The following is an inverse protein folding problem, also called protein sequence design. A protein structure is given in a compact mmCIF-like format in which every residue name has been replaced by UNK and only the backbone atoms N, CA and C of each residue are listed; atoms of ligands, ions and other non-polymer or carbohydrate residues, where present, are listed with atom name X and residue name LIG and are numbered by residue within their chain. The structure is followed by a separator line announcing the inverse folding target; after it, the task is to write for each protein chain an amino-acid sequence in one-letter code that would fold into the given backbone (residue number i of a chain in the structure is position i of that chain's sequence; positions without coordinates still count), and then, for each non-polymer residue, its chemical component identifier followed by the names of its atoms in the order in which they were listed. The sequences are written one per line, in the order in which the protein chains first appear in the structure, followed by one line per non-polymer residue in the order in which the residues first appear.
data_IF_007265980559
#
_entry.id   IF_007265980559
#
_cell.length_a   1.000
_cell.length_b   1.000
_cell.length_c   1.000
_cell.angle_alpha   90.00
_cell.angle_beta   90.00
_cell.angle_gamma   90.00
#
_symmetry.space_group_name_H-M   'P 1'
#
loop_
_entity.id
_entity.type
_entity.pdbx_description
1 polymer ?
#
# COMPACT_ATOMS: atom_id res chain seq x y z
N UNK A 1 1.54 12.61 0.62
CA UNK A 1 1.82 11.47 1.64
C UNK A 1 1.39 10.00 0.67
N UNK A 2 1.81 9.10 0.39
CA UNK A 2 1.70 7.48 0.12
C UNK A 2 2.29 6.40 0.79
N UNK A 3 1.55 5.61 1.61
CA UNK A 3 1.70 4.39 1.80
C UNK A 3 0.90 2.92 1.10
N UNK A 4 2.00 1.91 1.08
CA UNK A 4 1.98 0.91 0.38
C UNK A 4 1.71 -0.64 1.19
N UNK A 5 0.45 -1.30 2.21
CA UNK A 5 0.92 -1.97 2.51
C UNK A 5 0.53 -3.69 1.62
N UNK A 6 0.75 -4.66 2.15
CA UNK A 6 0.49 -5.84 1.65
C UNK A 6 0.38 -6.76 2.47
N UNK A 7 -0.24 -7.74 1.81
CA UNK A 7 -0.88 -9.20 2.65
C UNK A 7 -0.75 -10.24 1.91
N UNK A 8 0.47 -11.09 1.83
CA UNK A 8 0.81 -11.93 1.02
C UNK A 8 1.29 -13.12 2.06
N UNK A 9 0.16 -13.95 1.81
CA UNK A 9 0.28 -15.21 2.73
C UNK A 9 0.06 -16.27 1.79
N UNK A 10 0.27 -18.07 1.91
CA UNK A 10 0.10 -18.94 1.29
C UNK A 10 -1.52 -19.09 0.38
N UNK A 11 -2.31 -18.15 1.48
CA UNK A 11 -3.74 -18.07 0.66
C UNK A 11 -4.12 -17.14 0.47
N UNK A 12 -3.00 -15.83 0.29
CA UNK A 12 -4.31 -14.55 0.40
C UNK A 12 -3.25 -13.61 -0.50
N UNK A 13 -3.32 -13.20 -1.49
CA UNK A 13 -2.18 -12.27 -1.61
C UNK A 13 -3.29 -10.83 -2.22
N UNK A 14 -3.55 -9.75 -0.80
CA UNK A 14 -4.24 -8.92 -0.78
C UNK A 14 -3.33 -7.40 -0.64
N UNK A 15 -3.52 -6.51 -1.30
CA UNK A 15 -2.37 -5.16 -1.37
C UNK A 15 -3.76 -3.56 -0.94
N UNK A 16 -2.87 -2.91 0.06
CA UNK A 16 -3.64 -2.08 0.33
C UNK A 16 -2.63 -0.85 0.08
N UNK A 17 -3.47 0.14 -0.56
CA UNK A 17 -2.62 1.92 -0.90
C UNK A 17 -3.32 2.97 -0.58
N UNK A 18 -2.75 3.86 0.70
CA UNK A 18 -3.81 5.16 1.10
C UNK A 18 -2.25 5.94 -0.08
N UNK A 19 -3.02 7.09 -0.56
CA UNK A 19 -2.88 8.35 -0.99
C UNK A 19 -2.89 9.69 -0.71
N UNK A 20 -2.73 10.23 0.34
CA UNK A 20 -2.97 11.98 0.68
C UNK A 20 -2.34 12.64 -0.40
N UNK A 21 -3.15 13.37 -0.85
CA UNK A 21 -2.86 14.96 -1.73
C UNK A 21 -3.96 15.78 -1.11
N UNK A 22 -3.11 17.12 -0.51
CA UNK A 22 -3.64 17.89 -0.19
C UNK A 22 -5.27 17.83 1.08
N UNK A 23 -6.60 17.95 0.71
CA UNK A 23 -7.52 17.71 1.39
C UNK A 23 -8.32 16.63 1.57
N UNK A 24 -7.57 15.61 -0.05
CA UNK A 24 -8.21 14.29 -0.15
C UNK A 24 -7.67 13.23 0.34
N UNK A 25 -7.91 12.06 0.54
CA UNK A 25 -7.11 10.81 0.71
C UNK A 25 -7.64 9.73 -0.41
N UNK A 26 -7.05 8.67 -0.99
CA UNK A 26 -7.38 7.70 -2.27
C UNK A 26 -6.66 6.82 -1.43
N UNK A 27 -7.69 5.70 -0.79
CA UNK A 27 -7.46 4.48 -0.42
C UNK A 27 -7.68 3.29 -1.07
N UNK A 28 -6.43 2.47 -2.26
CA UNK A 28 -7.05 1.21 -3.09
C UNK A 28 -6.71 0.02 -2.18
N UNK A 29 -7.42 -0.69 -2.43
CA UNK A 29 -7.19 -2.10 -1.89
C UNK A 29 -8.04 -3.02 -2.84
N UNK A 30 -7.46 -4.16 -2.82
CA UNK A 30 -7.69 -5.45 -3.31
C UNK A 30 -6.90 -6.67 -3.21
N UNK A 31 -6.97 -7.55 -4.28
CA UNK A 31 -6.66 -8.75 -4.86
C UNK A 31 -5.31 -8.16 -6.01
N UNK A 32 -4.32 -8.86 -5.18
CA UNK A 32 -3.25 -8.66 -6.13
C UNK A 32 -3.49 -9.41 -7.79
N UNK A 33 -3.95 -8.68 -8.48
CA UNK A 33 -4.17 -9.18 -10.06
C UNK A 33 -5.57 -8.77 -10.49
N UNK A 34 -5.94 -7.63 -9.26
CA UNK A 34 -7.18 -7.43 -10.33
C UNK A 34 -6.86 -5.69 -9.76
N UNK A 35 -8.50 -5.14 -10.32
CA UNK A 35 -8.26 -3.74 -10.62
C UNK A 35 -8.51 -3.46 -8.96
N UNK A 36 -9.25 -3.89 -8.10
CA UNK A 36 -9.41 -3.89 -6.67
C UNK A 36 -10.54 -2.75 -6.66
N UNK A 37 -10.69 -1.87 -5.47
CA UNK A 37 -11.49 -1.19 -5.55
C UNK A 37 -10.69 0.59 -4.79
N UNK A 38 -11.13 1.37 -5.53
CA UNK A 38 -10.80 2.53 -5.10
C UNK A 38 -11.75 3.84 -4.60
N UNK A 39 -11.36 3.88 -2.81
CA UNK A 39 -11.82 4.48 -1.81
C UNK A 39 -11.51 5.97 -1.97
N UNK A 40 -12.28 6.67 -2.34
CA UNK A 40 -11.60 8.89 -2.22
C UNK A 40 -12.72 8.85 -1.19
N UNK A 41 -11.91 9.99 -0.37
CA UNK A 41 -12.39 10.75 0.85
C UNK A 41 -11.95 12.01 0.71
N UNK A 42 -12.91 13.37 0.89
CA UNK A 42 -12.65 14.48 1.41
C UNK A 42 -12.36 14.75 2.09
N UNK A 43 -11.50 15.85 3.01
CA UNK A 43 -11.55 16.60 4.51
C UNK A 43 -11.75 17.58 4.18
N UNK A 44 -12.11 18.39 4.88
CA UNK A 44 -12.14 20.18 5.47
C UNK A 44 -10.38 20.89 5.36
N UNK A 45 -9.83 19.85 5.94
CA UNK A 45 -8.47 20.47 5.82
C UNK A 45 -7.30 19.23 5.41
N UNK A 46 -6.05 19.35 5.08
CA UNK A 46 -4.98 18.97 4.52
C UNK A 46 -4.51 18.20 5.93
N UNK A 47 -4.31 19.00 6.91
CA UNK A 47 -3.41 18.33 8.25
C UNK A 47 -4.34 17.73 9.06
N UNK A 48 -6.16 17.72 8.78
CA UNK A 48 -6.81 16.15 9.45
C UNK A 48 -6.75 15.31 8.52
N UNK A 49 -7.18 15.22 6.98
CA UNK A 49 -6.22 13.94 5.92
C UNK A 49 -5.19 13.45 6.14
N UNK A 50 -4.01 13.96 6.65
CA UNK A 50 -2.70 13.43 6.82
C UNK A 50 -2.94 13.07 8.02
N UNK A 51 -3.84 13.55 9.16
CA UNK A 51 -3.84 12.46 10.54
C UNK A 51 -4.73 11.36 10.07
N UNK A 52 -5.68 11.23 9.64
CA UNK A 52 -6.58 9.95 9.77
C UNK A 52 -6.19 8.82 8.68
N UNK A 53 -5.60 9.70 7.99
CA UNK A 53 -4.61 9.30 7.00
C UNK A 53 -3.35 7.77 7.69
N UNK A 54 -2.70 9.09 8.32
CA UNK A 54 -1.55 7.87 9.16
C UNK A 54 -2.13 7.20 10.69
N UNK A 55 -3.55 7.40 11.19
CA UNK A 55 -3.85 6.60 11.99
C UNK A 55 -4.32 5.22 11.54
N UNK A 56 -5.01 5.43 10.24
CA UNK A 56 -5.18 4.35 9.33
C UNK A 56 -4.15 3.23 9.25
N UNK A 57 -3.03 4.00 8.87
CA UNK A 57 -1.91 3.25 8.51
C UNK A 57 -1.32 2.05 9.39
N UNK A 58 -1.54 3.02 10.88
CA UNK A 58 -0.78 2.85 11.94
C UNK A 58 -1.90 1.21 12.57
N UNK A 59 -3.04 1.26 12.22
CA UNK A 59 -4.53 0.42 12.66
C UNK A 59 -3.86 -0.72 11.62
N UNK A 60 -3.56 -0.83 10.82
CA UNK A 60 -3.20 -1.63 9.67
C UNK A 60 -2.27 -2.49 10.07
N UNK A 61 -1.05 -1.54 10.04
CA UNK A 61 0.05 -2.43 10.57
C UNK A 61 0.18 -2.84 11.90
N UNK A 62 -0.61 -2.57 12.85
CA UNK A 62 -0.91 -3.31 14.21
C UNK A 62 -1.66 -4.35 13.83
N UNK A 63 -2.45 -4.92 12.75
CA UNK A 63 -3.17 -5.73 12.75
C UNK A 63 -2.43 -6.60 11.49
N UNK A 64 -1.03 -6.42 11.62
CA UNK A 64 -0.19 -7.44 10.84
C UNK A 64 -0.31 -7.28 9.34
N UNK A 65 -0.43 -6.01 8.46
CA UNK A 65 -0.27 -5.79 7.27
C UNK A 65 1.03 -5.47 7.35
N UNK A 66 2.08 -6.17 6.41
CA UNK A 66 3.00 -5.95 6.05
C UNK A 66 3.75 -4.05 5.40
N UNK A 67 4.44 -3.76 5.74
CA UNK A 67 4.68 -2.68 4.56
C UNK A 67 5.26 -2.63 3.33
N UNK A 68 4.57 -2.63 2.34
CA UNK A 68 5.34 -2.98 1.11
C UNK A 68 5.91 -1.40 0.68
N UNK A 69 7.38 -1.24 1.63
CA UNK A 69 8.04 -0.67 0.88
C UNK A 69 8.68 -0.98 -0.73
N UNK A 70 8.08 -0.49 -1.18
CA UNK A 70 7.87 -0.45 -2.91
C UNK A 70 9.41 0.44 -3.03
N UNK A 71 9.66 1.07 -2.08
CA UNK A 71 11.18 2.25 -2.69
C UNK A 71 12.31 1.58 -2.56
N UNK A 72 12.08 0.06 -2.13
CA UNK A 72 13.33 -0.81 -2.17
C UNK A 72 13.19 -2.12 -3.44
N UNK A 73 11.95 -2.08 -4.15
CA UNK A 73 11.78 -3.08 -4.60
C UNK A 73 12.30 -2.71 -6.25
N UNK A 74 12.53 -1.75 -6.91
CA UNK A 74 13.11 -0.96 -7.86
C UNK A 74 14.27 -1.15 -8.07
N UNK A 75 15.24 -1.69 -6.97
CA UNK A 75 16.97 -1.82 -7.29
C UNK A 75 16.75 -3.44 -6.41
N UNK A 76 16.52 -4.67 -7.46
CA UNK A 76 17.14 -6.00 -7.05
C UNK A 76 16.58 -6.56 -8.50
N UNK A 77 17.16 -6.98 -9.29
CA UNK A 77 17.15 -7.59 -10.49
C UNK A 77 17.37 -8.82 -9.92
N UNK A 78 15.81 -9.40 -9.74
CA UNK A 78 16.44 -10.91 -9.88
C UNK A 78 16.96 -11.45 -10.29
N UNK A 79 17.81 -12.25 -9.72
CA UNK A 79 19.36 -12.93 -10.22
C UNK A 79 18.49 -14.23 -11.12
N UNK A 80 18.16 -14.09 -12.21
CA UNK A 80 18.16 -15.32 -13.20
C UNK A 80 19.46 -16.14 -12.97
N UNK A 81 19.29 -17.53 -12.26
CA UNK A 81 20.23 -18.34 -12.06
C UNK A 81 20.70 -18.58 -13.64
N UNK A 82 21.27 -17.83 -14.05
CA UNK A 82 21.64 -18.77 -16.10
C UNK A 82 22.28 -20.35 -15.49
N UNK A 83 21.36 -20.97 -16.39
CA UNK A 83 22.04 -22.58 -15.72
C UNK A 83 22.52 -22.70 -17.68
N UNK A 84 23.91 -22.02 -17.37
CA UNK A 84 24.71 -22.52 -18.77
C UNK A 84 25.39 -24.18 -18.23
N UNK A 85 25.59 -24.54 -19.67
CA UNK A 85 25.03 -25.97 -19.70
C UNK A 85 27.14 -26.18 -20.24
#
# INVERSE_FOLDING_TARGET
MEKSLVCITAYSNKFWKIKAQGNIFIVLYGKIGSQGSLNTKEFSSEEVCIKEARKLIESKLKKGYWESDQEKVRIRPYKRKNREK
#
